data_IF_701789768985
#
_entry.id   IF_701789768985
#
_cell.length_a   1.000
_cell.length_b   1.000
_cell.length_c   1.000
_cell.angle_alpha   90.00
_cell.angle_beta   90.00
_cell.angle_gamma   90.00
#
_symmetry.space_group_name_H-M   'P 1'
#
loop_
_entity.id
_entity.type
_entity.pdbx_description
1 polymer ?
#
# COMPACT_ATOMS: atom_id res chain seq x y z
N UNK A 1 0.10 2.85 19.42
CA UNK A 1 1.61 3.16 19.98
C UNK A 1 1.97 1.88 20.13
N UNK A 2 3.54 1.66 19.33
CA UNK A 2 4.08 0.26 19.59
C UNK A 2 4.96 0.74 20.59
N UNK A 3 5.59 -0.92 20.70
CA UNK A 3 6.12 -1.21 22.05
C UNK A 3 7.61 -0.20 22.32
N UNK A 4 7.91 -0.05 23.11
CA UNK A 4 9.08 1.13 23.72
C UNK A 4 10.22 0.04 22.95
N UNK A 5 10.27 -0.97 23.79
CA UNK A 5 11.47 -1.76 23.35
C UNK A 5 11.86 -1.74 21.66
N UNK A 6 12.40 -1.92 20.81
CA UNK A 6 12.82 -1.58 19.55
C UNK A 6 12.35 -2.88 19.12
N UNK A 7 13.70 -3.63 19.66
CA UNK A 7 13.54 -5.30 19.00
C UNK A 7 11.91 -5.92 19.48
N UNK A 8 10.79 -5.05 19.81
CA UNK A 8 9.85 -6.03 20.12
C UNK A 8 8.82 -4.89 18.83
N UNK A 9 9.16 -4.27 18.42
CA UNK A 9 8.20 -3.38 17.52
C UNK A 9 7.55 -4.33 16.08
N UNK A 10 6.44 -3.76 15.45
CA UNK A 10 5.96 -4.48 15.00
C UNK A 10 6.14 -3.86 13.65
N UNK A 11 7.03 -4.90 12.54
CA UNK A 11 7.10 -4.40 11.39
C UNK A 11 6.27 -4.92 10.32
N UNK A 12 5.73 -3.45 9.72
CA UNK A 12 4.61 -3.95 8.58
C UNK A 12 4.88 -3.48 7.23
N UNK A 13 4.52 -4.74 6.51
CA UNK A 13 4.34 -4.87 5.11
C UNK A 13 2.68 -4.28 4.26
N UNK A 14 2.93 -3.30 3.60
CA UNK A 14 1.35 -3.23 3.28
C UNK A 14 1.24 -3.20 1.66
N UNK A 15 0.75 -4.56 0.89
CA UNK A 15 0.52 -4.61 -0.14
C UNK A 15 -1.09 -3.91 -1.01
N UNK A 16 -0.67 -3.30 -2.01
CA UNK A 16 -2.13 -3.39 -2.83
C UNK A 16 -2.07 -3.94 -3.75
N UNK A 17 -3.20 -4.41 -4.16
CA UNK A 17 -3.52 -5.24 -5.14
C UNK A 17 -5.02 -5.18 -6.13
N UNK A 18 -4.99 -4.68 -7.44
CA UNK A 18 -6.05 -5.15 -8.36
C UNK A 18 -5.86 -6.38 -8.88
N UNK A 19 -7.35 -7.22 -8.42
CA UNK A 19 -7.17 -8.44 -9.80
C UNK A 19 -8.27 -7.91 -11.31
N UNK A 20 -7.68 -9.07 -11.97
CA UNK A 20 -8.30 -8.96 -13.09
C UNK A 20 -9.57 -8.65 -13.22
N UNK A 21 -10.05 -9.28 -12.14
CA UNK A 21 -12.01 -9.05 -12.21
C UNK A 21 -12.65 -8.44 -10.84
N UNK A 22 -11.61 -7.65 -10.60
CA UNK A 22 -11.69 -6.14 -9.60
C UNK A 22 -12.82 -5.49 -9.80
N UNK A 23 -13.28 -5.18 -8.48
CA UNK A 23 -14.71 -4.05 -8.45
C UNK A 23 -14.38 -2.56 -9.15
N UNK A 24 -15.35 -2.16 -9.95
CA UNK A 24 -15.83 -0.78 -10.59
C UNK A 24 -15.40 0.15 -9.48
N UNK A 25 -14.86 1.13 -9.66
CA UNK A 25 -14.45 2.08 -8.43
C UNK A 25 -15.29 3.51 -9.15
N UNK A 26 -15.35 4.60 -8.42
CA UNK A 26 -15.85 5.91 -8.85
C UNK A 26 -14.78 6.54 -9.43
N UNK A 27 -14.78 7.91 -10.45
CA UNK A 27 -13.50 8.40 -10.84
C UNK A 27 -12.95 9.45 -9.44
N UNK A 28 -13.71 9.45 -8.41
CA UNK A 28 -13.04 10.36 -7.05
C UNK A 28 -11.61 9.43 -6.63
N UNK A 29 -11.74 8.34 -7.07
CA UNK A 29 -10.85 7.63 -6.48
C UNK A 29 -9.36 7.23 -6.90
N UNK A 30 -9.38 7.99 -8.34
CA UNK A 30 -8.44 8.41 -9.00
C UNK A 30 -7.06 8.96 -8.86
N UNK A 31 -7.94 9.78 -7.92
CA UNK A 31 -6.91 11.30 -7.41
C UNK A 31 -6.05 10.56 -5.71
N UNK A 32 -6.35 9.57 -5.43
CA UNK A 32 -5.61 9.00 -4.45
C UNK A 32 -5.56 7.25 -4.60
N UNK A 33 -5.56 6.97 -5.81
CA UNK A 33 -4.58 5.45 -6.08
C UNK A 33 -3.84 5.64 -7.82
N UNK A 34 -4.18 7.12 -8.34
CA UNK A 34 -3.69 7.27 -9.62
C UNK A 34 -4.33 6.27 -10.60
N UNK A 35 -5.09 5.28 -11.01
CA UNK A 35 -5.87 4.69 -11.86
C UNK A 35 -6.86 4.18 -11.19
N UNK A 36 -8.04 3.76 -11.64
CA UNK A 36 -9.34 3.15 -11.44
C UNK A 36 -9.49 2.47 -12.58
N UNK A 37 -8.56 1.51 -13.43
CA UNK A 37 -8.20 0.86 -14.71
C UNK A 37 -8.17 -0.99 -13.32
N UNK A 38 -9.32 -1.83 -13.89
CA UNK A 38 -9.66 -3.21 -13.03
C UNK A 38 -8.00 -3.66 -13.74
N UNK A 39 -7.56 -4.49 -12.55
CA UNK A 39 -6.49 -5.29 -12.86
C UNK A 39 -5.02 -4.14 -12.67
N UNK A 40 -5.18 -2.60 -13.25
CA UNK A 40 -4.38 -2.08 -13.23
C UNK A 40 -4.19 -0.44 -12.39
N UNK A 41 -4.99 -0.82 -11.21
CA UNK A 41 -4.56 -0.01 -10.20
C UNK A 41 -3.77 -0.21 -8.88
N UNK A 42 -2.94 0.52 -8.51
CA UNK A 42 -2.26 0.24 -7.27
C UNK A 42 -3.15 1.12 -5.77
N UNK A 43 -1.66 1.13 -4.97
CA UNK A 43 -2.73 1.48 -3.78
C UNK A 43 -2.32 3.23 -3.63
N UNK A 44 -2.46 3.75 -2.66
CA UNK A 44 -1.83 5.25 -2.13
C UNK A 44 -0.06 4.57 -1.67
N UNK A 45 -0.15 5.64 -2.82
CA UNK A 45 1.91 5.54 -2.72
C UNK A 45 2.36 6.75 -1.44
N UNK A 46 3.14 6.36 -0.46
CA UNK A 46 3.66 6.99 0.47
C UNK A 46 4.80 8.02 0.26
N UNK A 47 4.76 9.47 0.71
CA UNK A 47 5.23 10.48 0.38
C UNK A 47 6.85 10.10 0.90
N UNK A 48 7.50 9.29 1.95
CA UNK A 48 8.26 8.44 2.26
C UNK A 48 8.83 7.57 1.33
N UNK A 49 10.13 7.40 1.39
CA UNK A 49 10.70 6.09 1.00
C UNK A 49 10.64 5.15 1.70
N UNK A 50 10.41 3.69 0.75
CA UNK A 50 9.74 2.71 1.33
C UNK A 50 11.14 2.13 2.32
N UNK A 51 11.18 2.10 3.91
CA UNK A 51 11.93 1.25 4.07
C UNK A 51 11.97 -0.19 3.80
N UNK A 52 12.69 -0.99 2.98
CA UNK A 52 12.66 -2.39 2.59
C UNK A 52 13.89 -2.41 3.43
N UNK A 53 14.14 -2.74 4.69
CA UNK A 53 15.34 -3.75 5.51
C UNK A 53 14.80 -4.95 5.09
N UNK A 54 15.08 -5.66 3.89
CA UNK A 54 15.28 -6.95 3.14
C UNK A 54 16.63 -7.27 3.71
N UNK A 55 17.63 -7.24 5.19
CA UNK A 55 18.39 -8.13 5.61
C UNK A 55 18.49 -9.57 5.89
N UNK A 56 18.90 -10.34 5.47
CA UNK A 56 18.75 -11.90 6.21
C UNK A 56 18.81 -11.93 7.79
#
# INVERSE_FOLDING_TARGET
VDDPDPARRRHLLRQWLCPPVGRRLPAAFAERYGSIEIGRRGGVVARVAPVIALAP
#
